data_IF_309463984833
#
_entry.id   IF_309463984833
#
_cell.length_a   1.000
_cell.length_b   1.000
_cell.length_c   1.000
_cell.angle_alpha   90.00
_cell.angle_beta   90.00
_cell.angle_gamma   90.00
#
_symmetry.space_group_name_H-M   'P 1'
#
loop_
_entity.id
_entity.type
_entity.pdbx_description
1 polymer ?
#
# COMPACT_ATOMS: atom_id res chain seq x y z
N UNK A 1 1.39 3.38 36.65
CA UNK A 1 -0.43 3.49 35.88
C UNK A 1 0.34 3.73 34.64
N UNK A 2 0.26 2.77 33.51
CA UNK A 2 0.93 2.88 32.35
C UNK A 2 0.31 4.55 31.61
N UNK A 3 0.97 5.30 31.27
CA UNK A 3 0.34 6.94 30.58
C UNK A 3 -0.16 6.42 29.28
N UNK A 4 -1.46 6.70 29.47
CA UNK A 4 -2.44 6.26 27.93
C UNK A 4 -1.84 7.12 27.17
N UNK A 5 -1.10 6.50 25.90
CA UNK A 5 -0.45 7.05 24.58
C UNK A 5 -1.38 7.95 23.88
N UNK A 6 -0.74 9.01 23.45
CA UNK A 6 -1.87 9.47 22.76
C UNK A 6 -1.49 9.88 21.64
N UNK A 7 -2.68 8.94 20.63
CA UNK A 7 -2.08 9.39 18.92
C UNK A 7 -3.61 9.97 17.92
N UNK A 8 -3.21 10.87 17.50
CA UNK A 8 -4.01 11.31 16.74
C UNK A 8 -3.63 11.55 15.15
N UNK A 9 -4.80 11.59 14.20
CA UNK A 9 -4.72 11.79 12.43
C UNK A 9 -5.39 12.76 11.76
N UNK A 10 -4.96 13.82 11.23
CA UNK A 10 -5.39 14.98 10.52
C UNK A 10 -5.38 15.17 9.48
N UNK A 11 -6.12 15.58 8.43
CA UNK A 11 -5.60 16.31 6.87
C UNK A 11 -4.64 17.52 7.30
N UNK A 12 -3.62 17.63 6.58
CA UNK A 12 -2.68 18.42 6.57
C UNK A 12 -2.68 19.52 5.38
N UNK A 13 -2.42 18.96 4.36
CA UNK A 13 -2.12 19.55 2.67
C UNK A 13 -3.19 18.56 1.77
N UNK A 14 -3.51 18.84 0.71
CA UNK A 14 -3.59 17.87 -0.55
C UNK A 14 -3.33 16.66 -0.70
N UNK A 15 -3.35 15.50 -0.35
CA UNK A 15 -2.71 14.78 -0.25
C UNK A 15 -2.19 14.25 0.85
N UNK A 16 -1.95 14.82 1.81
CA UNK A 16 -1.28 14.54 2.54
C UNK A 16 -1.43 14.97 4.40
N UNK A 17 -1.55 13.47 5.14
CA UNK A 17 -2.02 13.85 6.35
C UNK A 17 -1.11 13.94 7.68
N UNK A 18 -1.27 14.33 8.79
CA UNK A 18 0.01 14.36 9.81
C UNK A 18 -0.90 13.84 10.98
N UNK A 19 0.56 12.91 11.59
CA UNK A 19 -0.06 12.02 12.90
C UNK A 19 0.65 12.72 13.96
N UNK A 20 0.54 12.84 14.71
CA UNK A 20 0.64 12.77 16.56
C UNK A 20 1.06 11.80 16.91
N UNK A 21 2.68 11.65 16.64
CA UNK A 21 2.92 10.23 18.23
C UNK A 21 3.65 10.46 19.39
N UNK A 22 3.59 10.06 20.81
CA UNK A 22 4.50 10.26 21.57
C UNK A 22 5.41 8.52 21.93
N UNK A 23 5.22 8.04 20.69
CA UNK A 23 6.51 7.02 20.88
C UNK A 23 7.32 7.39 19.82
N UNK A 24 8.43 7.22 20.83
CA UNK A 24 9.43 7.36 19.30
C UNK A 24 10.10 5.77 18.61
N UNK A 25 9.51 4.97 18.60
CA UNK A 25 9.69 3.56 17.95
C UNK A 25 8.85 3.63 17.05
N UNK A 26 7.26 3.91 17.05
CA UNK A 26 6.33 4.62 16.51
C UNK A 26 7.13 5.50 15.60
N UNK A 27 7.47 6.87 16.15
CA UNK A 27 7.82 7.37 15.41
C UNK A 27 8.58 7.20 14.56
N UNK A 28 9.91 6.80 14.88
CA UNK A 28 11.17 6.18 13.71
C UNK A 28 10.26 5.12 12.82
N UNK A 29 9.93 4.51 12.90
CA UNK A 29 9.22 3.24 12.32
C UNK A 29 8.40 4.20 10.80
N UNK A 30 7.51 4.83 11.63
CA UNK A 30 6.95 5.67 10.15
C UNK A 30 7.62 6.95 9.53
N UNK A 31 8.50 7.34 9.89
CA UNK A 31 9.34 8.20 9.58
C UNK A 31 10.16 7.64 8.58
N UNK A 32 10.76 6.31 8.64
CA UNK A 32 11.37 5.21 7.74
C UNK A 32 10.62 4.97 6.48
N UNK A 33 9.65 5.50 6.45
CA UNK A 33 8.73 4.85 5.24
C UNK A 33 8.99 6.02 3.71
N UNK A 34 8.92 5.56 2.59
CA UNK A 34 9.10 6.98 2.03
C UNK A 34 8.44 7.63 1.91
N UNK A 35 8.25 9.09 1.52
CA UNK A 35 7.62 10.26 1.78
C UNK A 35 7.02 10.32 3.00
N UNK A 36 7.54 10.20 4.13
CA UNK A 36 7.35 10.10 5.24
C UNK A 36 8.14 11.59 5.46
N UNK A 37 7.50 12.24 6.76
CA UNK A 37 8.27 13.51 6.93
C UNK A 37 8.28 14.31 8.57
N UNK A 38 9.40 13.73 9.88
CA UNK A 38 9.23 14.44 10.88
C UNK A 38 8.52 16.14 10.31
N UNK A 39 7.82 16.71 10.74
CA UNK A 39 7.61 18.37 10.25
C UNK A 39 7.88 18.95 12.19
N UNK A 40 7.02 18.77 13.07
CA UNK A 40 7.40 19.01 14.41
C UNK A 40 7.74 17.97 15.60
N UNK A 41 8.33 18.87 16.26
CA UNK A 41 8.65 18.13 17.41
C UNK A 41 8.99 18.73 18.76
N UNK A 42 7.98 18.13 19.48
CA UNK A 42 7.38 18.90 21.12
C UNK A 42 8.26 18.75 22.36
N UNK A 43 8.59 19.60 22.82
CA UNK A 43 9.49 19.76 23.97
C UNK A 43 8.40 20.09 25.02
N UNK A 44 8.91 19.48 26.52
CA UNK A 44 8.60 19.75 27.91
C UNK A 44 9.64 20.97 28.25
N UNK A 45 8.98 21.58 29.43
CA UNK A 45 9.45 22.58 30.37
C UNK A 45 11.11 22.20 30.49
N UNK A 46 11.08 21.21 30.74
CA UNK A 46 12.74 20.31 30.73
C UNK A 46 13.49 20.48 29.81
N UNK A 47 13.42 20.75 28.19
CA UNK A 47 13.71 20.51 27.00
C UNK A 47 13.91 19.17 26.90
N UNK A 48 13.40 18.34 27.22
CA UNK A 48 12.78 16.88 26.61
C UNK A 48 12.21 16.70 25.58
N UNK A 49 12.22 16.19 24.82
CA UNK A 49 11.29 15.46 23.46
C UNK A 49 10.88 14.75 24.10
N UNK A 50 9.03 15.23 24.08
CA UNK A 50 7.85 14.66 24.30
C UNK A 50 7.04 14.11 23.16
N UNK A 51 7.00 14.45 21.90
CA UNK A 51 6.08 14.15 21.05
C UNK A 51 6.64 14.31 19.59
N UNK A 52 6.20 13.88 18.56
CA UNK A 52 6.65 14.72 17.18
C UNK A 52 5.45 14.61 15.99
N UNK A 53 5.57 15.03 15.44
CA UNK A 53 4.27 15.48 13.97
C UNK A 53 5.00 14.78 12.56
N UNK A 54 4.81 14.01 11.93
CA UNK A 54 5.16 13.44 10.98
C UNK A 54 3.58 13.43 9.78
N UNK A 55 4.45 13.83 9.12
CA UNK A 55 3.59 14.08 7.28
C UNK A 55 3.92 13.71 6.68
N UNK A 56 2.77 12.16 6.39
CA UNK A 56 2.65 11.35 5.28
C UNK A 56 1.65 11.67 4.08
N UNK A 57 2.00 10.93 2.96
CA UNK A 57 1.31 11.06 2.19
C UNK A 57 -0.59 9.92 2.08
N UNK A 58 -1.50 10.58 1.61
CA UNK A 58 -2.88 9.92 1.49
C UNK A 58 -3.38 8.17 1.93
N UNK A 59 -1.83 7.67 0.80
CA UNK A 59 -1.82 6.63 0.25
C UNK A 59 -1.39 6.10 1.42
N UNK A 60 -0.74 6.34 2.50
CA UNK A 60 -0.20 5.69 3.24
C UNK A 60 -1.25 5.08 4.97
N UNK A 61 -2.56 6.24 4.75
CA UNK A 61 -3.25 6.15 5.77
C UNK A 61 -3.96 5.24 6.63
N UNK A 62 -4.05 4.16 6.03
CA UNK A 62 -4.33 3.04 6.43
C UNK A 62 -3.46 2.34 7.10
N UNK A 63 -2.15 1.99 6.64
CA UNK A 63 -0.90 1.76 6.76
C UNK A 63 -0.68 2.12 8.49
N UNK A 64 -0.72 4.18 8.49
CA UNK A 64 -0.58 4.53 9.68
C UNK A 64 -1.81 4.29 10.58
N UNK A 65 -3.08 4.34 10.24
CA UNK A 65 -3.88 4.26 11.35
C UNK A 65 -3.70 2.99 12.01
N UNK A 66 -3.59 1.43 11.33
CA UNK A 66 -3.35 0.13 11.84
C UNK A 66 -2.21 0.25 12.62
N UNK A 67 -1.07 1.00 12.32
CA UNK A 67 0.09 0.94 13.47
C UNK A 67 0.24 1.37 14.80
N UNK A 68 -0.92 2.70 14.45
CA UNK A 68 -1.39 3.63 15.81
C UNK A 68 -2.44 3.27 16.53
N UNK A 69 -3.08 1.68 16.00
CA UNK A 69 -4.22 1.60 16.45
C UNK A 69 -5.43 2.01 16.84
N UNK A 70 -5.63 3.35 15.50
CA UNK A 70 -6.75 4.13 14.64
C UNK A 70 -7.65 3.76 14.03
N UNK A 71 -9.12 4.31 13.99
CA UNK A 71 -9.52 3.43 12.70
C UNK A 71 -9.21 3.43 11.43
N UNK A 72 -9.31 2.71 10.51
CA UNK A 72 -8.84 2.69 9.17
C UNK A 72 -10.17 3.74 8.38
N UNK A 73 -9.69 4.20 7.44
CA UNK A 73 -10.58 5.52 6.46
C UNK A 73 -11.87 4.25 6.05
N UNK A 74 -12.90 4.98 6.45
CA UNK A 74 -14.09 4.52 5.86
C UNK A 74 -13.89 4.93 4.10
N UNK A 75 -14.06 3.77 3.33
CA UNK A 75 -14.14 3.76 1.70
C UNK A 75 -14.90 4.69 1.38
N UNK A 76 -14.65 5.18 0.28
CA UNK A 76 -15.96 6.28 0.14
C UNK A 76 -16.89 5.30 -0.78
N UNK A 77 -17.84 5.47 -0.70
CA UNK A 77 -19.45 4.99 -1.77
C UNK A 77 -18.83 4.46 -3.08
N UNK A 78 -18.40 5.67 -3.84
CA UNK A 78 -17.93 5.55 -5.57
C UNK A 78 -17.14 4.72 -5.53
N UNK A 79 -15.85 4.46 -4.59
CA UNK A 79 -14.60 3.46 -4.03
C UNK A 79 -15.40 2.24 -4.36
N UNK A 80 -16.06 2.34 -3.20
CA UNK A 80 -16.60 0.63 -3.29
C UNK A 80 -17.28 0.09 -4.49
N UNK A 81 -18.02 0.99 -5.20
CA UNK A 81 -18.87 0.79 -6.53
C UNK A 81 -18.17 0.77 -7.57
N UNK A 82 -17.71 1.46 -7.94
CA UNK A 82 -16.03 1.29 -8.56
C UNK A 82 -15.19 0.27 -8.62
N UNK A 83 -15.18 -0.73 -7.28
CA UNK A 83 -14.51 -1.92 -7.28
C UNK A 83 -15.39 -3.23 -7.18
N UNK A 84 -16.77 -3.03 -6.65
CA UNK A 84 -17.72 -3.59 -7.59
C UNK A 84 -17.57 -4.02 -8.67
N UNK A 85 -17.33 -3.20 -9.58
CA UNK A 85 -17.69 -2.79 -11.68
C UNK A 85 -16.24 -3.52 -11.97
N UNK A 86 -15.55 -3.74 -11.34
CA UNK A 86 -13.64 -4.23 -11.36
C UNK A 86 -14.01 -5.86 -11.15
N UNK A 87 -14.63 -6.23 -9.96
CA UNK A 87 -15.22 -7.52 -9.27
C UNK A 87 -15.81 -8.58 -10.70
N UNK A 88 -16.71 -7.66 -10.70
CA UNK A 88 -17.84 -8.08 -11.70
C UNK A 88 -17.62 -7.89 -13.26
N UNK A 89 -16.01 -7.41 -13.55
CA UNK A 89 -15.57 -7.48 -14.86
C UNK A 89 -14.94 -9.03 -15.15
N UNK A 90 -14.27 -8.62 -13.75
CA UNK A 90 -13.22 -10.02 -14.22
C UNK A 90 -13.88 -11.25 -13.51
N UNK A 91 -14.91 -11.60 -13.11
CA UNK A 91 -15.81 -12.74 -13.34
C UNK A 91 -16.43 -13.10 -14.60
N UNK A 92 -17.01 -11.93 -15.07
CA UNK A 92 -17.16 -12.07 -16.50
C UNK A 92 -16.44 -12.18 -17.85
N UNK A 93 -14.88 -11.99 -17.27
CA UNK A 93 -13.85 -12.57 -18.64
C UNK A 93 -12.91 -14.26 -18.31
N UNK A 94 -13.70 -14.34 -16.89
CA UNK A 94 -13.54 -16.04 -16.68
C UNK A 94 -12.04 -16.18 -16.03
N UNK A 95 -11.20 -14.67 -15.69
CA UNK A 95 -10.07 -15.30 -14.75
C UNK A 95 -10.19 -15.40 -13.88
N UNK A 96 -10.25 -16.54 -12.92
CA UNK A 96 -10.03 -16.85 -11.37
C UNK A 96 -10.80 -16.83 -10.00
N UNK A 97 -10.70 -17.93 -9.83
CA UNK A 97 -12.21 -17.88 -8.72
C UNK A 97 -10.92 -17.63 -7.47
N UNK A 98 -11.70 -16.84 -6.66
CA UNK A 98 -11.45 -16.29 -5.01
C UNK A 98 -11.51 -17.49 -4.56
N UNK A 99 -10.92 -18.27 -4.28
CA UNK A 99 -10.71 -19.06 -2.91
C UNK A 99 -10.56 -18.06 -1.77
N UNK A 100 -11.35 -18.19 -0.84
CA UNK A 100 -11.55 -17.64 0.59
C UNK A 100 -10.99 -18.08 1.62
N UNK A 101 -9.49 -18.11 1.91
CA UNK A 101 -9.38 -18.77 2.91
C UNK A 101 -8.37 -17.59 3.46
N UNK A 102 -8.51 -17.22 4.83
CA UNK A 102 -8.05 -16.39 5.53
C UNK A 102 -7.58 -14.81 4.99
N UNK A 103 -7.51 -13.53 6.18
CA UNK A 103 -7.60 -12.53 5.55
C UNK A 103 -6.55 -11.84 4.37
N UNK A 104 -6.40 -12.47 4.04
CA UNK A 104 -5.41 -11.84 2.80
C UNK A 104 -5.07 -12.17 1.76
N UNK A 105 -5.68 -12.05 0.40
CA UNK A 105 -5.40 -12.66 -1.01
C UNK A 105 -3.93 -11.64 -1.23
N UNK A 106 -3.03 -12.94 -1.25
CA UNK A 106 -1.67 -12.78 -2.08
C UNK A 106 -2.09 -13.13 -3.37
N UNK A 107 -1.71 -11.85 -4.24
CA UNK A 107 -1.94 -12.24 -5.86
C UNK A 107 -0.31 -12.92 -5.91
N UNK A 108 -0.80 -14.29 -6.25
CA UNK A 108 -0.05 -15.12 -6.71
C UNK A 108 -0.07 -15.03 -8.46
N UNK A 109 1.21 -14.25 -8.47
CA UNK A 109 1.56 -14.09 -10.36
C UNK A 109 2.06 -15.43 -10.23
N UNK A 110 0.74 -16.11 -11.15
CA UNK A 110 1.16 -17.35 -12.10
C UNK A 110 2.42 -17.07 -12.70
N UNK A 111 3.04 -18.15 -12.73
CA UNK A 111 4.35 -18.00 -13.79
C UNK A 111 4.04 -17.68 -14.82
N UNK A 112 4.45 -16.78 -15.40
CA UNK A 112 3.74 -16.64 -16.74
C UNK A 112 4.61 -17.69 -17.52
N UNK A 113 4.00 -18.64 -18.36
CA UNK A 113 4.17 -19.74 -19.36
C UNK A 113 5.28 -19.23 -20.42
N UNK A 114 5.95 -19.29 -19.98
CA UNK A 114 7.48 -19.40 -21.13
C UNK A 114 7.44 -20.34 -22.32
N UNK A 115 6.29 -19.75 -22.99
CA UNK A 115 5.64 -20.18 -24.77
C UNK A 115 5.77 -19.23 -25.72
N UNK A 116 6.78 -18.65 -25.99
CA UNK A 116 6.56 -17.50 -26.95
C UNK A 116 7.91 -17.67 -27.83
N UNK A 117 7.75 -18.91 -28.76
CA UNK A 117 8.02 -18.53 -30.37
C UNK A 117 9.16 -18.83 -31.23
N UNK A 118 9.72 -19.79 -31.40
CA UNK A 118 10.89 -20.07 -32.75
C UNK A 118 9.96 -20.24 -33.49
N UNK A 119 9.49 -19.75 -34.35
CA UNK A 119 8.88 -19.98 -35.65
C UNK A 119 10.22 -20.45 -36.46
N UNK A 120 10.63 -21.29 -36.97
CA UNK A 120 11.71 -21.90 -37.52
C UNK A 120 10.84 -21.30 -38.82
N UNK A 121 11.71 -20.29 -39.70
CA UNK A 121 11.40 -20.28 -40.65
C UNK A 121 11.30 -21.57 -41.74
N UNK A 122 10.85 -22.12 -43.22
CA UNK A 122 10.70 -23.14 -43.77
C UNK A 122 12.05 -22.57 -44.49
N UNK A 123 13.50 -23.36 -44.36
CA UNK A 123 14.12 -22.87 -45.76
C UNK A 123 13.99 -23.55 -47.08
N UNK A 124 13.39 -23.51 -47.93
CA UNK A 124 12.75 -24.09 -48.85
C UNK A 124 14.56 -24.71 -49.54
N UNK A 125 14.57 -26.21 -49.51
CA UNK A 125 15.73 -26.48 -50.19
C UNK A 125 15.91 -26.04 -51.89
N UNK A 126 16.96 -25.25 -52.66
CA UNK A 126 17.73 -25.51 -53.76
C UNK A 126 18.80 -26.21 -53.79
N UNK A 127 18.31 -27.69 -54.75
CA UNK A 127 18.95 -28.48 -55.30
C UNK A 127 19.72 -28.21 -56.41
N UNK A 128 20.45 -28.32 -57.21
CA UNK A 128 21.58 -28.40 -58.06
C UNK A 128 21.34 -27.00 -58.68
N UNK A 129 22.69 -26.76 -59.49
CA UNK A 129 24.21 -27.32 -60.30
C UNK A 129 25.03 -26.39 -60.20
N UNK A 130 26.23 -27.18 -60.64
CA UNK A 130 27.74 -26.38 -60.11
C UNK A 130 29.11 -27.61 -59.96
#
# INVERSE_FOLDING_TARGET
>A
MPTQQTVDIWPFFRGQYKVYVEDAALKDRIAGWQDCRVHCVYHNRRLQVVAWDIIFPSRLYDRVAQLCGLPLKKKSPGRVAHGKRLGSRAKALGHVGVQKQGDFPIVDFAQTPQDGHMAELPTMGSQQRG
#
